data_IF_203128972590
#
_entry.id   IF_203128972590
#
_cell.length_a   1.000
_cell.length_b   1.000
_cell.length_c   1.000
_cell.angle_alpha   90.00
_cell.angle_beta   90.00
_cell.angle_gamma   90.00
#
_symmetry.space_group_name_H-M   'P 1'
#
loop_
_entity.id
_entity.type
_entity.pdbx_description
1 polymer ?
#
# COMPACT_ATOMS: atom_id res chain seq x y z
N UNK A 1 23.14 -20.99 -0.13
CA UNK A 1 22.36 -21.33 -1.20
C UNK A 1 21.29 -22.35 -0.98
N UNK A 2 21.70 -23.54 0.08
CA UNK A 2 20.50 -24.29 0.24
C UNK A 2 19.88 -24.23 1.69
N UNK A 3 20.21 -23.69 2.85
CA UNK A 3 19.27 -22.72 3.75
C UNK A 3 18.43 -21.87 3.34
N UNK A 4 18.79 -20.99 2.26
CA UNK A 4 17.52 -20.20 1.67
C UNK A 4 16.14 -20.80 0.85
N UNK A 5 15.94 -22.06 0.66
CA UNK A 5 14.81 -22.83 -0.07
C UNK A 5 14.23 -23.04 0.56
N UNK A 6 14.33 -23.66 2.24
CA UNK A 6 13.68 -24.40 3.52
C UNK A 6 12.68 -22.90 4.42
N UNK A 7 12.86 -21.81 3.53
CA UNK A 7 11.95 -20.70 4.71
C UNK A 7 11.33 -20.64 3.36
N UNK A 8 9.90 -19.78 4.59
CA UNK A 8 9.02 -19.03 3.82
C UNK A 8 9.39 -17.78 3.28
N UNK A 9 9.37 -17.71 1.80
CA UNK A 9 9.58 -16.39 1.22
C UNK A 9 8.23 -15.10 1.12
N UNK A 10 8.73 -14.07 1.51
CA UNK A 10 7.84 -12.69 0.82
C UNK A 10 8.41 -11.76 0.09
N UNK A 11 7.73 -11.63 -1.06
CA UNK A 11 8.15 -10.53 -1.95
C UNK A 11 7.78 -9.09 -1.50
N UNK A 12 8.18 -8.00 -1.43
CA UNK A 12 7.76 -6.63 -0.73
C UNK A 12 7.98 -5.77 -1.73
N UNK A 13 6.81 -4.77 -2.43
CA UNK A 13 7.20 -3.52 -3.17
C UNK A 13 7.63 -1.89 -2.06
N UNK A 14 8.67 -1.58 -2.56
CA UNK A 14 8.42 -0.15 -2.23
C UNK A 14 9.46 -0.49 -0.66
N UNK A 15 10.22 -1.04 -0.56
CA UNK A 15 11.06 -1.52 0.63
C UNK A 15 12.45 0.03 0.73
N UNK A 16 12.28 1.23 0.19
CA UNK A 16 13.23 1.97 0.58
C UNK A 16 13.18 2.90 1.17
N UNK A 17 11.85 2.69 2.26
CA UNK A 17 12.08 3.49 3.47
C UNK A 17 10.68 3.39 3.89
N UNK A 18 10.19 3.74 5.44
CA UNK A 18 8.61 3.55 5.65
C UNK A 18 8.80 2.28 6.07
N UNK A 19 7.61 1.98 5.84
CA UNK A 19 6.25 0.64 6.18
C UNK A 19 7.25 -0.06 5.13
N UNK A 20 7.45 -0.37 4.01
CA UNK A 20 8.11 -1.81 3.55
C UNK A 20 9.19 -2.06 3.87
N UNK A 21 10.34 -0.47 4.42
CA UNK A 21 11.62 -1.36 4.77
C UNK A 21 11.61 -2.15 6.09
N UNK A 22 10.44 -1.27 6.91
CA UNK A 22 10.00 -1.71 8.22
C UNK A 22 9.98 -3.36 7.88
N UNK A 23 8.34 -3.95 7.22
CA UNK A 23 8.14 -5.11 7.31
C UNK A 23 9.27 -5.96 6.48
N UNK A 24 9.86 -5.21 5.89
CA UNK A 24 11.28 -6.61 5.15
C UNK A 24 11.90 -6.91 6.42
N UNK A 25 12.34 -5.71 7.08
CA UNK A 25 13.17 -6.39 8.58
C UNK A 25 12.68 -7.20 9.33
N UNK A 26 11.44 -6.60 9.84
CA UNK A 26 10.32 -7.85 10.66
C UNK A 26 10.51 -8.80 9.98
N UNK A 27 10.07 -9.47 8.62
CA UNK A 27 9.93 -10.35 8.06
C UNK A 27 11.14 -11.32 8.15
N UNK A 28 12.52 -10.58 7.90
CA UNK A 28 13.92 -10.90 7.88
C UNK A 28 14.50 -12.00 9.57
N UNK A 29 13.47 -10.54 10.45
CA UNK A 29 13.79 -11.08 12.23
C UNK A 29 13.08 -12.39 12.39
N UNK A 30 11.86 -12.44 12.05
CA UNK A 30 11.23 -13.66 12.12
C UNK A 30 11.78 -14.98 11.23
N UNK A 31 12.57 -15.14 10.57
CA UNK A 31 13.31 -16.06 9.84
C UNK A 31 12.42 -16.10 8.34
N UNK A 32 12.20 -15.47 7.58
CA UNK A 32 11.40 -15.60 6.51
C UNK A 32 12.34 -14.87 5.28
N UNK A 33 12.72 -15.35 4.44
CA UNK A 33 13.28 -14.61 3.31
C UNK A 33 12.82 -13.68 2.77
N UNK A 34 13.38 -12.48 2.45
CA UNK A 34 12.76 -11.22 1.68
C UNK A 34 13.23 -10.91 0.54
N UNK A 35 12.37 -11.17 -0.44
CA UNK A 35 12.81 -10.33 -1.63
C UNK A 35 12.23 -8.44 -1.23
N UNK A 36 13.07 -7.56 -0.87
CA UNK A 36 12.77 -6.56 -0.93
C UNK A 36 12.72 -5.66 -2.06
N UNK A 37 11.94 -5.04 -2.61
CA UNK A 37 12.43 -4.14 -3.83
C UNK A 37 12.17 -2.67 -4.18
N UNK A 38 13.12 -1.69 -4.87
CA UNK A 38 12.98 -0.59 -4.66
C UNK A 38 13.93 0.13 -5.81
N UNK A 39 13.10 0.99 -6.47
CA UNK A 39 13.80 1.86 -7.39
C UNK A 39 14.81 1.68 -7.77
N UNK A 40 15.87 2.26 -6.77
CA UNK A 40 16.89 3.01 -6.37
C UNK A 40 18.30 1.97 -5.55
N UNK A 41 18.17 0.63 -5.89
CA UNK A 41 19.01 -0.67 -4.63
C UNK A 41 20.59 -0.32 -4.30
N UNK A 42 21.01 0.76 -5.83
CA UNK A 42 22.16 0.90 -4.59
C UNK A 42 22.24 1.90 -3.79
N UNK A 43 21.47 2.98 -3.21
CA UNK A 43 20.99 3.95 -2.35
C UNK A 43 20.88 3.33 -0.94
N UNK A 44 20.63 1.75 -0.92
CA UNK A 44 20.18 0.74 0.28
C UNK A 44 21.51 0.57 0.51
N UNK A 45 21.93 0.57 2.32
CA UNK A 45 22.71 0.40 3.26
C UNK A 45 22.11 -0.20 3.92
N UNK A 46 21.50 -0.87 4.98
CA UNK A 46 20.81 -1.39 5.76
C UNK A 46 20.18 -2.61 5.74
N UNK A 47 19.44 -2.59 4.82
CA UNK A 47 18.81 -4.35 4.05
C UNK A 47 19.96 -4.71 3.23
N UNK A 48 21.11 -4.33 2.98
CA UNK A 48 21.87 -5.02 2.55
C UNK A 48 23.13 -5.75 2.87
N UNK A 49 22.90 -5.59 4.27
CA UNK A 49 23.60 -6.55 5.45
C UNK A 49 23.02 -7.34 6.26
N UNK A 50 21.20 -7.47 5.93
CA UNK A 50 20.91 -8.56 6.30
C UNK A 50 20.72 -9.88 5.47
N UNK A 51 21.48 -11.11 5.75
CA UNK A 51 21.88 -12.61 5.01
C UNK A 51 20.32 -13.02 4.38
N UNK A 52 19.23 -12.79 4.53
CA UNK A 52 17.86 -13.66 4.64
C UNK A 52 17.25 -12.43 3.64
N UNK A 53 17.61 -11.24 3.65
CA UNK A 53 17.41 -10.17 2.21
C UNK A 53 17.93 -10.25 1.27
N UNK A 54 17.60 -10.32 0.18
CA UNK A 54 17.98 -9.96 -1.36
C UNK A 54 17.23 -9.18 -2.10
N UNK A 55 18.10 -7.91 -2.44
CA UNK A 55 17.43 -6.28 -3.01
C UNK A 55 16.91 -6.30 -4.58
N UNK A 56 15.87 -6.17 -5.08
CA UNK A 56 15.71 -5.97 -6.46
C UNK A 56 15.38 -4.91 -7.15
N UNK A 57 15.66 -4.51 -8.36
CA UNK A 57 15.39 -3.02 -8.72
C UNK A 57 14.19 -3.30 -9.29
N UNK A 58 13.30 -2.72 -8.99
CA UNK A 58 11.89 -2.37 -9.32
C UNK A 58 10.90 -1.41 -9.01
N UNK A 59 10.51 -0.51 -10.66
CA UNK A 59 9.84 0.18 -10.62
C UNK A 59 8.58 -0.33 -10.79
N UNK A 60 7.65 -0.79 -9.90
CA UNK A 60 6.07 -1.49 -10.21
C UNK A 60 5.11 -0.97 -11.29
N UNK A 61 5.18 0.39 -11.94
CA UNK A 61 5.06 0.76 -13.40
C UNK A 61 5.60 0.46 -14.81
N UNK A 62 6.77 -0.02 -14.51
CA UNK A 62 8.19 -0.55 -15.52
C UNK A 62 7.45 -2.20 -15.59
N UNK A 63 6.91 -2.59 -16.86
CA UNK A 63 6.63 -4.15 -16.85
C UNK A 63 7.60 -5.20 -17.19
N UNK A 64 9.05 -4.60 -17.47
CA UNK A 64 10.27 -5.27 -17.82
C UNK A 64 10.74 -5.35 -16.53
N UNK A 65 10.72 -4.52 -15.19
CA UNK A 65 11.89 -4.42 -14.23
C UNK A 65 10.71 -5.36 -13.13
N UNK A 66 9.25 -5.80 -13.59
CA UNK A 66 8.03 -6.35 -12.64
C UNK A 66 8.83 -7.96 -13.36
N UNK A 67 8.76 -7.73 -14.83
CA UNK A 67 9.12 -9.70 -15.07
C UNK A 67 10.62 -9.92 -14.38
N UNK A 68 11.44 -8.80 -14.63
CA UNK A 68 12.69 -9.47 -14.30
C UNK A 68 12.96 -9.45 -12.63
N UNK A 69 12.37 -8.79 -12.02
CA UNK A 69 12.47 -8.69 -10.23
C UNK A 69 12.07 -10.20 -9.86
N UNK A 70 10.66 -10.27 -10.24
CA UNK A 70 9.69 -11.82 -9.99
C UNK A 70 10.67 -12.77 -10.54
N UNK A 71 11.24 -13.15 -11.72
CA UNK A 71 12.48 -14.06 -12.27
C UNK A 71 13.30 -14.20 -11.55
N UNK A 72 13.91 -13.33 -11.01
CA UNK A 72 15.45 -13.19 -10.14
C UNK A 72 15.08 -13.67 -8.82
N UNK A 73 14.12 -13.05 -8.54
CA UNK A 73 13.53 -13.51 -6.60
C UNK A 73 13.09 -14.87 -6.87
N UNK A 74 12.70 -15.71 -7.72
CA UNK A 74 11.67 -17.20 -7.96
C UNK A 74 13.01 -17.96 -7.95
N UNK A 75 14.09 -17.60 -8.94
CA UNK A 75 15.29 -18.12 -9.10
C UNK A 75 16.33 -18.54 -7.74
N UNK A 76 16.51 -17.35 -7.08
CA UNK A 76 16.73 -17.16 -5.89
C UNK A 76 16.52 -18.08 -4.85
N UNK A 77 15.41 -17.65 -4.48
CA UNK A 77 14.42 -18.44 -3.36
C UNK A 77 13.75 -19.75 -3.88
N UNK A 78 13.73 -20.26 -4.84
CA UNK A 78 12.76 -21.37 -5.63
C UNK A 78 11.27 -20.97 -5.32
N UNK A 79 10.68 -19.85 -3.84
CA UNK A 79 9.54 -20.33 -3.82
C UNK A 79 8.74 -19.22 -3.63
N UNK A 80 7.94 -18.34 -4.15
CA UNK A 80 7.43 -16.99 -2.88
C UNK A 80 6.28 -17.27 -2.65
N UNK A 81 5.72 -17.13 -1.21
CA UNK A 81 5.15 -17.56 -0.60
C UNK A 81 3.91 -16.71 -0.78
N UNK A 82 4.54 -15.29 0.29
CA UNK A 82 3.68 -13.87 -0.20
C UNK A 82 4.04 -13.19 -0.75
N UNK A 83 3.31 -12.25 -1.53
CA UNK A 83 3.55 -11.18 -2.22
C UNK A 83 3.26 -9.57 -1.57
N UNK A 84 3.38 -8.72 -0.95
CA UNK A 84 2.98 -7.58 -0.34
C UNK A 84 3.02 -6.40 -1.65
N UNK A 85 2.07 -5.90 -1.83
CA UNK A 85 1.74 -4.76 -2.63
C UNK A 85 1.87 -3.53 -1.65
N UNK A 86 2.89 -3.17 -1.81
CA UNK A 86 3.34 -1.56 -0.60
C UNK A 86 3.81 -0.70 -1.21
N UNK A 87 4.39 -0.50 -2.58
CA UNK A 87 4.60 0.37 -3.39
C UNK A 87 3.43 1.55 -3.46
N UNK A 88 3.60 2.85 -2.95
CA UNK A 88 2.62 3.71 -3.00
C UNK A 88 3.01 5.17 -3.20
N UNK A 89 1.78 5.71 -3.34
CA UNK A 89 1.98 7.28 -3.46
C UNK A 89 0.21 8.06 -3.16
N UNK A 90 0.96 9.26 -2.72
CA UNK A 90 -0.53 10.12 -2.72
C UNK A 90 -0.41 11.66 -3.36
N UNK A 91 -1.25 12.14 -4.41
CA UNK A 91 -1.18 12.94 -4.44
C UNK A 91 -2.98 13.94 -4.01
N UNK A 92 -2.88 15.22 -3.69
CA UNK A 92 -4.02 15.88 -2.87
C UNK A 92 -4.14 17.11 -3.38
N UNK A 93 -5.58 17.62 -3.44
CA UNK A 93 -5.53 19.09 -4.23
C UNK A 93 -6.97 19.37 -4.91
N UNK A 94 -7.21 20.38 -5.21
CA UNK A 94 -8.45 20.02 -6.06
C UNK A 94 -8.27 19.79 -7.52
N UNK A 95 -9.51 18.78 -8.11
CA UNK A 95 -8.92 18.27 -9.42
C UNK A 95 -8.84 18.78 -10.21
N UNK A 96 -9.24 20.50 -10.28
CA UNK A 96 -9.25 21.40 -11.31
C UNK A 96 -7.69 21.81 -11.28
N UNK A 97 -7.13 21.68 -10.10
CA UNK A 97 -5.36 22.10 -10.65
C UNK A 97 -4.18 20.72 -10.69
N UNK A 98 -5.09 19.80 -10.58
CA UNK A 98 -4.05 18.38 -10.96
C UNK A 98 -3.75 18.33 -12.74
N UNK A 99 -2.00 17.81 -12.18
CA UNK A 99 -1.43 17.81 -13.66
C UNK A 99 -1.83 16.48 -14.41
N UNK A 100 -1.76 16.70 -15.51
CA UNK A 100 -2.09 14.90 -16.12
C UNK A 100 -1.17 13.75 -15.70
N UNK A 101 0.25 14.29 -15.77
CA UNK A 101 1.32 13.73 -15.16
C UNK A 101 0.75 13.58 -13.75
N UNK A 102 -0.03 13.70 -13.04
CA UNK A 102 0.37 13.65 -11.19
C UNK A 102 -0.90 12.52 -11.24
N UNK A 103 -2.06 12.87 -12.53
CA UNK A 103 -3.21 12.18 -12.61
C UNK A 103 -3.13 10.39 -13.04
N UNK A 104 -1.70 10.42 -14.24
CA UNK A 104 -1.20 9.28 -14.77
C UNK A 104 -0.48 8.56 -13.75
N UNK A 105 0.47 9.16 -13.22
CA UNK A 105 1.47 8.70 -12.09
C UNK A 105 0.74 8.15 -10.64
N UNK A 106 -0.09 9.12 -10.04
CA UNK A 106 -1.20 8.47 -9.16
C UNK A 106 -1.83 6.91 -9.45
N UNK A 107 -2.52 6.54 -10.39
CA UNK A 107 -2.94 5.74 -11.16
C UNK A 107 -2.33 4.74 -11.68
N UNK A 108 -1.11 5.12 -12.45
CA UNK A 108 0.03 3.98 -12.34
C UNK A 108 0.67 3.14 -11.83
N UNK A 109 0.87 3.92 -10.23
CA UNK A 109 1.37 3.51 -9.27
C UNK A 109 0.70 2.77 -8.30
N UNK A 110 -0.34 3.09 -7.99
CA UNK A 110 -1.63 2.93 -6.66
C UNK A 110 -2.49 1.28 -7.63
N UNK A 111 -2.52 1.96 -8.53
CA UNK A 111 -3.48 0.72 -9.11
C UNK A 111 -2.80 0.06 -10.32
N UNK A 112 -2.36 -0.03 -11.23
CA UNK A 112 -1.38 -0.24 -12.36
C UNK A 112 -0.26 -0.81 -11.81
N UNK A 113 0.52 -0.68 -10.58
CA UNK A 113 1.51 -1.34 -10.29
C UNK A 113 0.72 -2.84 -9.85
N UNK A 114 -0.16 -2.58 -8.89
CA UNK A 114 -0.39 -3.90 -8.03
C UNK A 114 -0.93 -4.60 -9.07
N UNK A 115 -1.35 -4.45 -10.37
CA UNK A 115 -2.07 -5.63 -11.51
C UNK A 115 -0.54 -5.87 -11.90
N UNK A 116 -0.20 -4.92 -12.42
CA UNK A 116 1.44 -5.73 -12.88
C UNK A 116 2.47 -6.90 -12.37
N UNK A 117 2.03 -6.51 -10.87
CA UNK A 117 2.50 -7.68 -10.06
C UNK A 117 1.99 -8.86 -9.74
N UNK A 118 0.41 -8.56 -9.73
CA UNK A 118 -0.59 -10.22 -9.41
C UNK A 118 0.08 -10.68 -10.59
N UNK A 119 -0.39 -9.89 -11.59
CA UNK A 119 0.07 -10.88 -13.11
C UNK A 119 0.86 -11.50 -13.24
N UNK A 120 2.15 -11.08 -12.65
CA UNK A 120 3.49 -11.56 -12.93
C UNK A 120 3.52 -12.71 -12.02
N UNK A 121 2.74 -12.93 -10.85
CA UNK A 121 2.74 -13.85 -9.58
C UNK A 121 1.95 -14.90 -10.01
N UNK A 122 0.78 -14.60 -10.79
CA UNK A 122 -0.04 -15.60 -10.85
C UNK A 122 0.21 -16.93 -11.26
N UNK A 123 1.21 -17.29 -12.21
CA UNK A 123 1.70 -18.53 -13.40
C UNK A 123 2.55 -19.08 -12.07
N UNK A 124 3.17 -18.73 -11.29
CA UNK A 124 3.90 -19.51 -10.33
C UNK A 124 3.25 -19.72 -8.74
N UNK A 125 2.21 -18.43 -8.68
CA UNK A 125 1.33 -19.48 -7.65
C UNK A 125 0.27 -20.42 -8.06
N UNK A 126 0.12 -20.52 -9.06
CA UNK A 126 -0.92 -21.62 -9.57
C UNK A 126 0.16 -22.84 -10.22
N UNK A 127 1.30 -22.92 -10.35
CA UNK A 127 2.13 -24.30 -10.28
C UNK A 127 2.52 -24.24 -9.11
N UNK A 128 2.63 -23.60 -7.73
CA UNK A 128 2.70 -24.17 -6.55
C UNK A 128 1.49 -24.42 -5.54
N UNK A 129 0.41 -24.49 -6.27
CA UNK A 129 -0.53 -24.78 -5.50
C UNK A 129 -1.39 -23.58 -4.32
N UNK A 130 -0.70 -22.48 -4.49
CA UNK A 130 -1.57 -22.01 -3.78
C UNK A 130 -0.27 -20.83 -3.83
N UNK A 131 -0.91 -19.05 -3.02
CA UNK A 131 0.13 -18.27 -2.43
C UNK A 131 -0.96 -17.15 -2.33
N UNK A 132 -0.61 -15.76 -1.22
CA UNK A 132 -0.84 -14.74 -1.16
C UNK A 132 -0.53 -13.46 -1.42
N UNK A 133 -1.38 -12.77 -1.66
CA UNK A 133 -1.18 -11.53 -2.13
C UNK A 133 -1.61 -10.63 -1.14
N UNK A 134 -0.96 -9.60 -0.21
CA UNK A 134 -1.21 -8.54 0.88
C UNK A 134 -0.95 -7.24 -0.09
N UNK A 135 -2.11 -6.63 -0.45
CA UNK A 135 -2.56 -5.17 -0.81
C UNK A 135 -2.82 -4.24 0.65
N UNK A 136 -1.82 -3.41 0.69
CA UNK A 136 -1.58 -2.66 1.29
C UNK A 136 -2.59 -0.98 0.35
N UNK A 137 -3.63 -0.98 1.08
CA UNK A 137 -4.60 0.59 0.82
C UNK A 137 -4.69 1.10 1.77
N UNK A 138 -5.78 1.67 2.17
CA UNK A 138 -5.98 2.50 3.13
C UNK A 138 -7.64 2.97 3.44
N UNK A 139 -7.73 3.43 4.65
CA UNK A 139 -9.22 3.94 4.93
C UNK A 139 -9.83 4.16 3.85
N UNK A 140 -9.06 5.14 3.34
CA UNK A 140 -9.30 6.22 2.11
C UNK A 140 -9.92 5.73 0.55
N UNK A 141 -9.73 3.84 0.54
CA UNK A 141 -10.10 3.01 0.05
C UNK A 141 -11.42 2.58 0.25
N UNK A 142 -12.27 3.14 1.07
CA UNK A 142 -13.43 2.64 1.53
C UNK A 142 -14.33 3.61 2.29
N UNK A 143 -13.51 4.98 2.07
CA UNK A 143 -14.11 6.07 2.73
C UNK A 143 -13.61 7.43 2.03
N UNK A 144 -14.47 8.43 2.08
CA UNK A 144 -13.76 9.52 1.57
C UNK A 144 -13.73 10.93 2.83
N UNK A 145 -12.62 10.27 3.66
CA UNK A 145 -13.11 11.44 5.31
C UNK A 145 -11.90 12.59 4.80
N UNK A 146 -11.33 12.32 3.84
CA UNK A 146 -10.18 13.50 3.63
C UNK A 146 -10.57 14.52 2.71
N UNK A 147 -10.86 15.57 2.34
CA UNK A 147 -11.11 16.35 1.08
C UNK A 147 -10.42 16.98 0.62
N UNK A 148 -10.21 17.03 -0.71
CA UNK A 148 -9.36 17.22 -2.35
C UNK A 148 -8.24 16.09 -2.00
N UNK A 149 -9.10 15.09 -1.43
CA UNK A 149 -7.98 13.35 -2.31
C UNK A 149 -9.28 12.72 -3.16
N UNK A 150 -9.58 13.42 -3.73
CA UNK A 150 -10.35 12.74 -4.90
C UNK A 150 -9.25 11.63 -5.35
N UNK A 151 -8.68 12.19 -6.48
CA UNK A 151 -7.58 10.78 -7.20
C UNK A 151 -6.45 10.04 -6.38
N UNK A 152 -6.43 10.16 -4.99
CA UNK A 152 -6.01 9.30 -3.83
C UNK A 152 -7.10 8.46 -3.40
N UNK A 153 -8.14 8.51 -3.30
CA UNK A 153 -9.23 7.97 -3.65
C UNK A 153 -9.49 6.77 -4.53
N UNK A 154 -10.07 7.67 -5.48
CA UNK A 154 -10.30 6.99 -6.81
C UNK A 154 -9.11 5.81 -6.71
N UNK A 155 -8.00 5.96 -6.81
CA UNK A 155 -6.77 4.88 -6.65
C UNK A 155 -6.71 3.79 -5.79
N UNK A 156 -7.43 4.21 -4.43
CA UNK A 156 -7.32 3.41 -3.17
C UNK A 156 -8.88 2.06 -3.57
N UNK A 157 -9.91 2.83 -3.96
CA UNK A 157 -11.35 2.19 -4.16
C UNK A 157 -10.98 1.47 -5.28
N UNK A 158 -9.89 1.43 -6.58
CA UNK A 158 -9.72 0.69 -7.70
C UNK A 158 -9.27 -0.28 -7.01
N UNK A 159 -7.69 -0.53 -6.31
CA UNK A 159 -7.59 -1.33 -5.41
C UNK A 159 -8.46 -2.29 -4.59
N UNK A 160 -8.96 -1.63 -3.88
CA UNK A 160 -10.26 -2.76 -3.29
C UNK A 160 -11.27 -3.05 -4.15
N UNK A 161 -11.83 -2.58 -4.91
CA UNK A 161 -12.44 -3.52 -5.80
C UNK A 161 -11.52 -4.63 -6.76
N UNK A 162 -10.35 -4.66 -7.18
CA UNK A 162 -9.74 -5.28 -7.72
C UNK A 162 -9.40 -6.31 -7.02
N UNK A 163 -8.89 -5.94 -5.55
CA UNK A 163 -8.83 -7.16 -4.81
C UNK A 163 -9.69 -7.77 -4.39
N UNK A 164 -11.16 -7.32 -4.65
CA UNK A 164 -12.27 -8.11 -3.85
C UNK A 164 -12.98 -8.70 -5.30
N UNK A 165 -12.85 -8.43 -6.41
CA UNK A 165 -13.03 -9.03 -7.58
C UNK A 165 -12.27 -10.13 -7.54
N UNK A 166 -10.83 -10.23 -8.08
CA UNK A 166 -9.92 -11.13 -7.87
C UNK A 166 -10.17 -12.16 -6.95
N UNK A 167 -11.10 -11.80 -5.40
CA UNK A 167 -11.00 -12.92 -4.92
C UNK A 167 -11.76 -14.47 -5.47
N UNK A 168 -12.71 -14.50 -6.28
CA UNK A 168 -13.46 -15.32 -6.89
C UNK A 168 -12.55 -16.16 -8.20
N UNK A 169 -12.13 -14.85 -8.72
CA UNK A 169 -11.11 -15.74 -9.98
C UNK A 169 -10.09 -16.43 -9.63
N UNK A 170 -9.38 -15.83 -8.23
CA UNK A 170 -8.19 -17.13 -7.69
C UNK A 170 -8.57 -18.26 -6.78
N UNK A 171 -9.64 -18.02 -5.99
CA UNK A 171 -10.42 -18.76 -4.85
C UNK A 171 -9.60 -20.27 -5.31
N UNK A 172 -10.45 -21.08 -6.64
CA UNK A 172 -10.32 -21.80 -7.10
C UNK A 172 -8.49 -22.33 -6.99
N UNK A 173 -7.67 -21.69 -7.05
CA UNK A 173 -6.36 -21.89 -7.29
C UNK A 173 -5.97 -22.48 -5.68
N UNK A 174 -6.35 -21.59 -4.92
CA UNK A 174 -5.92 -21.62 -3.21
C UNK A 174 -4.95 -20.28 -3.45
N UNK A 175 -4.91 -19.32 -4.09
CA UNK A 175 -4.44 -17.73 -4.01
C UNK A 175 -5.30 -17.31 -3.39
N UNK A 176 -5.13 -16.51 -2.13
CA UNK A 176 -5.22 -16.01 -1.05
C UNK A 176 -5.27 -14.42 -1.43
N UNK A 177 -6.07 -13.45 -0.85
CA UNK A 177 -5.68 -11.98 -1.04
C UNK A 177 -6.37 -11.19 -0.14
N UNK A 178 -5.98 -10.05 0.49
CA UNK A 178 -5.57 -9.55 1.80
C UNK A 178 -5.66 -7.83 1.61
N UNK A 179 -6.50 -7.44 2.41
CA UNK A 179 -6.18 -6.27 2.39
C UNK A 179 -5.84 -5.21 3.97
N UNK A 180 -4.88 -4.65 3.74
CA UNK A 180 -4.35 -3.54 4.95
C UNK A 180 -5.30 -2.32 4.88
N UNK A 181 -6.02 -1.80 5.39
CA UNK A 181 -6.60 -0.38 5.24
C UNK A 181 -6.27 0.52 6.50
N UNK A 182 -4.98 1.07 6.35
CA UNK A 182 -4.40 2.04 6.90
C UNK A 182 -4.56 3.62 7.08
N UNK A 183 -4.09 3.80 8.03
CA UNK A 183 -4.37 5.35 8.35
C UNK A 183 -3.17 5.95 8.47
N UNK A 184 -2.55 7.44 8.59
CA UNK A 184 -1.31 8.06 8.93
C UNK A 184 -0.58 7.32 9.56
N UNK A 185 0.30 6.97 8.99
CA UNK A 185 0.97 6.27 9.98
C UNK A 185 2.74 7.24 10.89
N UNK A 186 3.46 6.80 11.88
CA UNK A 186 4.27 7.50 12.30
C UNK A 186 5.30 7.25 11.02
N UNK A 187 6.94 8.19 11.74
CA UNK A 187 8.08 8.17 11.07
C UNK A 187 8.05 7.21 9.56
N UNK A 188 6.74 7.68 8.54
CA UNK A 188 7.07 7.54 6.98
C UNK A 188 7.09 8.62 6.35
N UNK A 189 7.41 8.51 5.23
CA UNK A 189 8.03 9.71 3.96
C UNK A 189 6.93 9.57 3.43
N UNK A 190 5.55 9.24 3.97
CA UNK A 190 4.24 9.62 3.04
C UNK A 190 3.77 10.98 2.59
N UNK A 191 4.05 11.47 3.92
CA UNK A 191 3.70 13.34 4.00
C UNK A 191 4.88 13.71 2.80
N UNK A 192 5.57 13.87 3.67
CA UNK A 192 6.69 14.67 2.68
C UNK A 192 6.84 14.01 1.04
N UNK A 193 6.62 12.77 0.31
CA UNK A 193 6.04 12.16 -0.53
C UNK A 193 5.17 12.90 -1.32
N UNK A 194 4.39 13.50 -0.78
CA UNK A 194 2.72 13.58 -1.42
C UNK A 194 2.87 15.02 -2.14
N UNK A 195 2.26 14.95 -3.25
CA UNK A 195 2.27 15.80 -4.60
C UNK A 195 0.79 17.03 -3.97
N UNK A 196 1.27 17.82 -4.14
CA UNK A 196 -0.24 18.92 -3.76
C UNK A 196 -0.43 19.41 -5.01
N UNK A 197 -1.67 19.45 -5.17
CA UNK A 197 -1.92 20.04 -6.70
C UNK A 197 -2.30 21.73 -6.21
N UNK A 198 -1.71 22.72 -6.88
CA UNK A 198 -1.64 24.36 -6.85
C UNK A 198 -1.26 25.07 -7.79
N UNK A 199 -1.87 25.92 -7.78
CA UNK A 199 -1.82 27.10 -9.31
C UNK A 199 -1.78 28.53 -8.17
N UNK A 200 -0.86 29.51 -8.72
CA UNK A 200 -0.99 30.09 -7.87
C UNK A 200 -2.08 30.91 -8.75
N UNK A 201 -2.40 31.20 -9.64
CA UNK A 201 -3.79 31.80 -10.75
C UNK A 201 -4.73 31.37 -10.11
N UNK A 202 -5.20 30.30 -9.19
CA UNK A 202 -6.43 30.15 -8.93
C UNK A 202 -6.18 29.68 -7.13
N UNK A 203 -6.53 31.05 -6.66
CA UNK A 203 -6.78 30.97 -4.89
C UNK A 203 -8.41 30.44 -4.71
N UNK A 204 -8.91 30.35 -5.73
CA UNK A 204 -10.58 29.24 -4.79
C UNK A 204 -10.66 28.08 -3.94
N UNK A 205 -9.22 27.32 -4.26
CA UNK A 205 -9.35 26.18 -3.15
C UNK A 205 -8.24 26.19 -2.08
N UNK A 206 -7.80 27.06 -1.78
CA UNK A 206 -6.55 27.88 -0.75
C UNK A 206 -7.06 27.73 0.25
N UNK A 207 -8.58 27.88 0.65
CA UNK A 207 -8.53 27.95 2.65
C UNK A 207 -8.80 26.19 2.67
N UNK A 208 -9.77 25.49 1.75
CA UNK A 208 -9.50 23.75 1.93
C UNK A 208 -8.34 23.18 2.22
N UNK A 209 -7.75 23.91 1.14
CA UNK A 209 -6.07 23.15 0.88
C UNK A 209 -5.01 23.61 2.09
N UNK A 210 -5.27 24.71 2.16
CA UNK A 210 -4.83 24.98 3.81
C UNK A 210 -5.35 23.91 4.98
N UNK A 211 -6.46 24.06 5.05
CA UNK A 211 -6.90 23.21 6.32
C UNK A 211 -6.25 21.68 6.33
N UNK A 212 -6.54 21.32 5.08
CA UNK A 212 -6.37 19.83 5.21
C UNK A 212 -4.40 19.67 5.11
N UNK A 213 -3.77 20.43 4.65
CA UNK A 213 -2.63 20.86 4.89
C UNK A 213 -1.80 20.39 6.01
N UNK A 214 -2.85 21.88 6.89
CA UNK A 214 -2.50 21.50 8.38
C UNK A 214 -2.81 20.43 8.98
N UNK A 215 -3.68 19.72 8.67
CA UNK A 215 -4.19 18.20 9.61
C UNK A 215 -3.13 17.40 9.08
N UNK A 216 -2.11 17.08 7.81
CA UNK A 216 -1.33 16.54 7.58
C UNK A 216 0.09 16.86 8.44
N UNK A 217 0.22 18.11 8.79
CA UNK A 217 1.31 18.78 9.39
C UNK A 217 1.20 18.81 10.98
N UNK A 218 0.04 19.01 11.65
CA UNK A 218 0.08 19.09 12.94
C UNK A 218 -0.87 17.70 13.80
N UNK A 219 -0.89 16.91 12.69
CA UNK A 219 -1.70 16.06 13.09
C UNK A 219 -1.30 14.95 14.39
N UNK A 220 -1.91 14.77 15.47
CA UNK A 220 -0.97 14.44 16.81
C UNK A 220 -0.54 13.06 16.45
N UNK A 221 0.46 13.03 17.13
CA UNK A 221 1.38 11.27 16.88
C UNK A 221 0.52 10.54 17.62
N UNK A 222 -0.16 10.80 18.39
CA UNK A 222 -1.37 10.02 19.33
C UNK A 222 -2.29 9.85 17.96
N UNK A 223 -2.59 10.39 16.99
CA UNK A 223 -3.74 9.55 15.75
C UNK A 223 -3.06 9.17 14.86
N UNK A 224 -1.82 9.29 14.56
CA UNK A 224 -1.14 8.25 13.92
C UNK A 224 -0.76 6.97 14.13
N UNK A 225 -1.39 5.94 13.18
CA UNK A 225 -0.45 4.65 13.52
C UNK A 225 1.09 3.91 13.78
N UNK A 226 1.16 3.70 15.08
CA UNK A 226 2.29 2.66 14.83
C UNK A 226 2.83 1.85 13.96
N UNK A 227 3.81 2.28 12.40
CA UNK A 227 3.98 1.17 11.88
C UNK A 227 4.40 -0.13 12.07
N UNK A 228 4.60 -0.38 13.25
CA UNK A 228 5.46 -1.85 13.87
C UNK A 228 3.51 -2.67 13.89
N UNK A 229 2.59 -1.72 13.89
CA UNK A 229 1.46 -2.35 14.50
C UNK A 229 0.55 -3.10 12.96
N UNK A 230 1.06 -1.97 12.36
CA UNK A 230 0.46 -2.07 10.72
C UNK A 230 1.86 -3.78 9.90
N UNK A 231 2.92 -3.58 10.52
CA UNK A 231 3.77 -4.33 10.06
C UNK A 231 3.62 -5.74 10.93
N UNK A 232 3.52 -5.88 11.88
CA UNK A 232 2.27 -7.36 12.64
C UNK A 232 1.42 -7.92 12.08
N UNK A 233 0.20 -6.47 11.56
CA UNK A 233 -0.81 -7.04 10.95
C UNK A 233 -0.67 -7.63 9.59
N UNK A 234 0.57 -7.32 8.71
CA UNK A 234 0.71 -7.86 7.74
C UNK A 234 1.18 -8.85 7.89
N UNK A 235 2.54 -9.21 9.09
CA UNK A 235 2.49 -10.88 9.41
C UNK A 235 2.04 -11.34 10.09
N UNK A 236 0.52 -11.01 10.85
CA UNK A 236 -0.06 -12.05 11.25
C UNK A 236 -1.15 -12.97 9.85
N UNK A 237 -1.63 -11.89 8.82
CA UNK A 237 -1.97 -12.62 7.52
C UNK A 237 -1.33 -13.45 6.84
N UNK A 238 -0.09 -12.95 6.71
CA UNK A 238 1.10 -13.82 6.16
C UNK A 238 1.08 -15.33 6.67
N UNK A 239 1.07 -15.63 8.31
CA UNK A 239 1.00 -16.41 8.92
C UNK A 239 0.28 -17.53 8.97
N UNK A 240 -1.05 -16.93 8.35
CA UNK A 240 -2.28 -17.62 8.45
C UNK A 240 -3.19 -17.43 10.20
N UNK A 241 -2.29 -16.34 11.05
CA UNK A 241 -2.78 -16.15 12.03
C UNK A 241 -4.26 -15.32 12.44
N UNK A 242 -4.63 -14.05 11.17
CA UNK A 242 -5.41 -13.90 10.99
C UNK A 242 -6.03 -13.99 9.37
N UNK A 243 -6.78 -14.74 9.17
CA UNK A 243 -7.63 -14.58 8.04
C UNK A 243 -9.03 -13.52 7.13
N UNK A 244 -8.71 -12.49 7.85
CA UNK A 244 -9.51 -11.38 7.33
C UNK A 244 -9.30 -10.59 6.51
N UNK A 245 -9.95 -10.53 5.49
CA UNK A 245 -10.26 -10.15 4.22
C UNK A 245 -9.51 -9.11 3.68
N UNK A 246 -10.25 -7.80 4.72
CA UNK A 246 -9.65 -6.48 5.18
C UNK A 246 -9.78 -6.13 6.57
N UNK A 247 -8.74 -5.79 7.32
CA UNK A 247 -8.04 -5.53 8.04
C UNK A 247 -7.80 -3.91 7.73
N UNK A 248 -8.12 -3.07 8.78
CA UNK A 248 -8.45 -1.78 8.80
C UNK A 248 -7.33 -1.62 10.52
N UNK A 249 -6.52 -0.82 10.14
CA UNK A 249 -5.30 -0.51 11.42
C UNK A 249 -6.12 1.40 11.63
N UNK A 250 -5.63 1.01 12.92
CA UNK A 250 -5.70 2.03 14.24
C UNK A 250 -7.31 2.52 14.26
N UNK A 251 -7.26 3.49 15.71
CA UNK A 251 -8.76 3.93 16.26
C UNK A 251 -9.05 4.95 14.85
N UNK A 252 -8.66 5.43 14.18
CA UNK A 252 -9.30 6.83 13.74
C UNK A 252 -9.97 6.12 12.43
N UNK A 253 -8.91 5.05 11.70
CA UNK A 253 -9.29 4.44 10.41
C UNK A 253 -10.54 3.77 10.78
N UNK A 254 -10.70 2.98 11.70
CA UNK A 254 -12.19 1.90 12.50
C UNK A 254 -13.65 2.86 12.64
N UNK A 255 -13.34 4.32 13.04
CA UNK A 255 -14.12 5.34 13.20
C UNK A 255 -14.61 5.74 11.92
N UNK A 256 -14.21 6.20 11.14
CA UNK A 256 -14.44 6.56 9.79
C UNK A 256 -14.89 5.46 8.95
N UNK A 257 -14.20 4.08 8.62
CA UNK A 257 -15.54 3.32 8.03
C UNK A 257 -16.27 2.90 8.88
N UNK A 258 -16.34 2.80 10.11
CA UNK A 258 -17.81 2.48 10.74
C UNK A 258 -18.67 3.14 10.80
N UNK A 259 -18.49 4.50 10.75
CA UNK A 259 -19.31 6.26 10.33
C UNK A 259 -19.82 5.60 8.73
N UNK A 260 -18.60 5.79 8.02
CA UNK A 260 -19.49 5.09 6.70
C UNK A 260 -20.42 4.38 6.22
N UNK A 261 -20.34 3.14 6.86
CA UNK A 261 -21.16 1.97 6.78
C UNK A 261 -22.21 2.47 7.74
N UNK A 262 -22.85 2.83 8.44
CA UNK A 262 -23.54 2.85 9.63
C UNK A 262 -24.91 4.01 9.86
N UNK A 263 -24.48 4.69 8.39
CA UNK A 263 -25.47 5.93 8.10
C UNK A 263 -25.26 6.30 6.69
N UNK A 264 -26.79 6.74 6.14
CA UNK A 264 -27.20 7.19 4.89
C UNK A 264 -25.79 8.13 3.94
N UNK A 265 -25.40 7.75 3.00
CA UNK A 265 -24.22 8.68 1.89
C UNK A 265 -24.34 10.43 2.49
N UNK A 266 -25.54 10.47 2.21
CA UNK A 266 -26.05 11.78 2.32
C UNK A 266 -25.41 12.53 3.70
N UNK A 267 -25.27 11.53 5.20
CA UNK A 267 -25.36 12.14 6.21
C UNK A 267 -23.95 12.10 6.59
N UNK A 268 -23.75 10.78 6.15
CA UNK A 268 -21.90 10.96 6.00
C UNK A 268 -20.95 12.23 5.53
N UNK A 269 -21.62 12.46 3.92
CA UNK A 269 -20.57 13.49 3.57
C UNK A 269 -20.73 14.55 3.76
N UNK A 270 -22.02 15.40 4.49
CA UNK A 270 -22.40 16.60 4.90
C UNK A 270 -21.92 16.70 6.81
N UNK A 271 -21.64 15.14 7.04
CA UNK A 271 -20.76 15.31 8.31
C UNK A 271 -19.26 15.50 8.12
N UNK A 272 -19.12 14.86 7.02
CA UNK A 272 -17.39 14.94 6.44
C UNK A 272 -17.38 16.84 6.28
N UNK A 273 -18.34 17.16 5.77
CA UNK A 273 -17.94 18.39 5.30
C UNK A 273 -17.68 19.70 6.12
N UNK A 274 -18.78 19.52 7.33
CA UNK A 274 -18.94 20.24 8.60
C UNK A 274 -17.77 20.14 9.01
N UNK A 275 -17.22 19.00 9.58
CA UNK A 275 -16.12 18.52 10.08
C UNK A 275 -14.71 19.69 9.30
N UNK A 276 -14.93 19.70 8.21
CA UNK A 276 -13.64 21.02 7.10
C UNK A 276 -14.16 21.94 7.20
N UNK A 277 -15.66 22.68 7.73
CA UNK A 277 -15.96 24.06 7.31
C UNK A 277 -16.34 24.17 6.04
N UNK A 278 -16.95 22.87 5.47
CA UNK A 278 -17.42 23.33 4.14
C UNK A 278 -18.64 22.72 3.86
#
# INVERSE_FOLDING_TARGET
MENLKNNKTVFITGTSSGLGKLTAKYFAEQGWNVAATMRTPEKETELTNVENIKIFKLDVTNLEQVKSAVEQAITIFGKIDVVVNNAGMGTYGALELAKEEDIDWQFAVNTRGPINIIRAFLPHFRSNNGGMFINISSFMGVTTAVPIGSLYNMSKFALEGLTEGLYYELKPFNIHLRLIEQGGSKDNNFNDSVIWHQDPEINAYEAITNTVKNLFDTADDRLKDNPMVITKAIYSLATGESNKFRTVIGEMGNNLVSMRNSVPIEEYLETIASNFGI
#
